data_IF_340359583901
#
_entry.id   IF_340359583901
#
_cell.length_a   1.000
_cell.length_b   1.000
_cell.length_c   1.000
_cell.angle_alpha   90.00
_cell.angle_beta   90.00
_cell.angle_gamma   90.00
#
_symmetry.space_group_name_H-M   'P 1'
#
loop_
_entity.id
_entity.type
_entity.pdbx_description
1 polymer ?
#
# COMPACT_ATOMS: atom_id res chain seq x y z
N UNK A 1 1.69 3.72 37.12
CA UNK A 1 2.22 2.65 37.04
C UNK A 1 1.70 1.41 36.32
N UNK A 2 0.29 0.91 37.04
CA UNK A 2 -0.43 -0.39 36.78
C UNK A 2 -1.31 0.15 35.45
N UNK A 3 -1.96 1.16 35.17
CA UNK A 3 -2.80 1.68 34.53
C UNK A 3 -2.09 1.70 32.79
N UNK A 4 -0.63 2.10 32.42
CA UNK A 4 0.06 2.42 31.37
C UNK A 4 0.43 0.83 30.78
N UNK A 5 0.89 -0.02 31.90
CA UNK A 5 0.84 -1.31 31.54
C UNK A 5 0.10 -1.91 31.08
N UNK A 6 -1.59 -2.09 31.82
CA UNK A 6 -2.40 -2.55 31.04
C UNK A 6 -3.05 -2.09 29.60
N UNK A 7 -3.15 -0.85 30.04
CA UNK A 7 -3.16 0.26 28.16
C UNK A 7 -2.14 -0.76 27.20
N UNK A 8 -0.85 -0.79 27.39
CA UNK A 8 -0.19 -0.91 26.35
C UNK A 8 0.06 -2.78 26.55
N UNK A 9 -0.60 -3.17 27.01
CA UNK A 9 -0.61 -4.59 27.00
C UNK A 9 -2.04 -5.05 26.23
N UNK A 10 -3.17 -4.15 26.65
CA UNK A 10 -4.20 -4.43 25.40
C UNK A 10 -3.97 -3.87 24.00
N UNK A 11 -3.11 -2.74 23.83
CA UNK A 11 -2.59 -2.49 22.57
C UNK A 11 -1.91 -2.89 21.90
N UNK A 12 -0.75 -3.77 22.82
CA UNK A 12 0.00 -5.16 22.61
C UNK A 12 -0.64 -6.00 22.06
N UNK A 13 -1.65 -6.52 22.33
CA UNK A 13 -2.35 -7.86 22.54
C UNK A 13 -3.23 -7.40 20.76
N UNK A 14 -3.83 -6.66 20.65
CA UNK A 14 -4.57 -6.04 19.10
C UNK A 14 -3.90 -5.74 18.33
N UNK A 15 -2.97 -5.44 18.38
CA UNK A 15 -1.68 -4.88 17.26
C UNK A 15 -1.09 -6.21 16.45
N UNK A 16 -0.75 -6.87 18.01
CA UNK A 16 0.03 -8.43 17.65
C UNK A 16 -0.91 -9.21 16.77
N UNK A 17 -2.39 -9.23 17.50
CA UNK A 17 -3.27 -10.04 16.71
C UNK A 17 -3.41 -9.83 14.79
N UNK A 18 -3.76 -8.06 15.06
CA UNK A 18 -3.95 -7.25 13.55
C UNK A 18 -2.78 -7.76 12.40
N UNK A 19 -0.74 -7.92 12.61
CA UNK A 19 -0.43 -7.92 12.31
C UNK A 19 0.20 -9.23 12.33
N UNK A 20 -0.44 -10.31 13.05
CA UNK A 20 -0.78 -11.75 12.78
C UNK A 20 -1.27 -12.26 10.97
N UNK A 21 -0.54 -13.03 10.54
CA UNK A 21 -1.14 -13.96 9.23
C UNK A 21 -2.23 -14.85 9.33
N UNK A 22 -3.45 -14.39 8.85
CA UNK A 22 -4.37 -15.20 8.36
C UNK A 22 -3.92 -16.93 8.29
N UNK A 23 -2.75 -16.91 7.60
CA UNK A 23 -2.31 -18.69 7.53
C UNK A 23 -2.61 -18.21 5.74
N UNK A 24 -1.65 -19.92 5.26
CA UNK A 24 -1.46 -19.91 3.67
C UNK A 24 -2.86 -19.56 2.66
N UNK A 25 -3.11 -18.94 2.05
CA UNK A 25 -3.97 -18.96 1.10
C UNK A 25 -3.95 -19.72 0.15
N UNK A 26 -5.01 -19.95 -0.32
CA UNK A 26 -4.67 -20.57 -2.32
C UNK A 26 -4.94 -19.46 -3.16
N UNK A 27 -3.79 -19.34 -3.65
CA UNK A 27 -3.58 -18.18 -4.80
C UNK A 27 -3.29 -18.65 -6.02
N UNK A 28 -3.15 -19.92 -6.39
CA UNK A 28 -3.55 -19.83 -7.48
C UNK A 28 -4.23 -19.55 -8.76
N UNK A 29 -5.68 -19.08 -8.35
CA UNK A 29 -6.32 -18.85 -9.76
C UNK A 29 -6.38 -17.62 -9.90
N UNK A 30 -5.97 -16.65 -8.67
CA UNK A 30 -6.07 -15.06 -8.20
C UNK A 30 -4.91 -15.01 -9.34
N UNK A 31 -3.44 -15.36 -9.34
CA UNK A 31 -2.40 -15.51 -9.47
C UNK A 31 -2.40 -15.35 -11.30
N UNK A 32 -3.81 -16.32 -11.83
CA UNK A 32 -3.73 -16.25 -12.87
C UNK A 32 -4.08 -15.19 -13.41
N UNK A 33 -4.93 -14.24 -12.99
CA UNK A 33 -5.55 -13.42 -13.82
C UNK A 33 -4.55 -12.16 -13.48
N UNK A 34 -3.24 -12.37 -12.79
CA UNK A 34 -2.29 -10.88 -12.63
C UNK A 34 -1.22 -11.01 -14.06
N UNK A 35 -1.19 -9.85 -14.69
CA UNK A 35 -0.88 -9.66 -15.76
C UNK A 35 0.66 -9.55 -15.97
N UNK A 36 1.62 -10.08 -16.97
CA UNK A 36 2.79 -9.63 -16.98
C UNK A 36 2.93 -8.20 -17.43
N UNK A 37 3.41 -7.36 -16.87
CA UNK A 37 3.52 -5.71 -17.30
C UNK A 37 4.42 -5.21 -16.77
N UNK A 38 5.99 -5.82 -16.49
CA UNK A 38 7.35 -5.36 -15.57
C UNK A 38 8.12 -5.67 -16.92
N UNK A 39 8.68 -4.93 -17.91
CA UNK A 39 9.64 -5.81 -19.23
C UNK A 39 11.24 -5.70 -18.35
N UNK A 40 11.71 -6.21 -19.54
CA UNK A 40 13.09 -6.38 -19.03
C UNK A 40 13.80 -4.74 -19.08
N UNK A 41 13.64 -4.08 -19.49
CA UNK A 41 13.96 -2.87 -19.50
C UNK A 41 13.15 -2.08 -18.33
N UNK A 42 12.63 -2.16 -17.50
CA UNK A 42 11.84 -1.51 -16.26
C UNK A 42 12.87 -2.34 -15.56
N UNK A 43 13.23 -3.52 -15.37
CA UNK A 43 14.05 -4.40 -14.32
C UNK A 43 15.78 -3.72 -13.87
N UNK A 44 15.93 -3.65 -15.52
CA UNK A 44 17.55 -3.10 -15.92
C UNK A 44 17.50 -2.02 -14.76
N UNK A 45 16.49 -1.06 -15.07
CA UNK A 45 16.84 0.43 -14.41
C UNK A 45 16.23 -0.05 -12.93
N UNK A 46 15.15 -0.27 -12.26
CA UNK A 46 15.33 -1.29 -11.34
C UNK A 46 16.73 -1.67 -10.13
N UNK A 47 17.35 -2.55 -11.10
CA UNK A 47 18.28 -2.88 -10.69
C UNK A 47 19.72 -2.19 -11.13
N UNK A 48 19.74 -0.98 -11.35
CA UNK A 48 21.16 -0.31 -11.98
C UNK A 48 21.33 0.12 -10.90
N UNK A 49 22.99 0.47 -10.87
CA UNK A 49 24.08 0.88 -9.27
C UNK A 49 23.09 2.27 -8.74
N UNK A 50 23.53 2.06 -7.70
CA UNK A 50 22.56 3.09 -6.74
C UNK A 50 23.55 4.21 -6.77
N UNK A 51 23.09 5.32 -7.31
CA UNK A 51 24.26 6.68 -7.53
C UNK A 51 24.00 7.07 -5.75
N UNK A 52 25.18 8.42 -5.96
CA UNK A 52 25.21 8.89 -4.89
C UNK A 52 23.98 10.39 -5.21
N UNK A 53 23.80 10.76 -5.72
CA UNK A 53 22.87 11.70 -6.21
C UNK A 53 21.65 11.22 -5.87
N UNK A 54 21.08 9.83 -6.60
CA UNK A 54 20.11 9.60 -6.42
C UNK A 54 19.77 9.20 -4.51
N UNK A 55 20.60 8.69 -4.19
CA UNK A 55 20.51 8.69 -2.68
C UNK A 55 20.26 10.58 -1.43
N UNK A 56 21.06 11.11 -2.37
CA UNK A 56 20.47 12.58 -2.14
C UNK A 56 19.76 12.99 -2.08
N UNK A 57 18.76 12.74 -3.31
CA UNK A 57 17.85 13.21 -3.60
C UNK A 57 16.78 12.15 -2.71
N UNK A 58 16.51 11.23 -2.51
CA UNK A 58 16.15 10.78 -1.47
C UNK A 58 15.95 11.49 -0.08
N UNK A 59 16.84 11.78 0.48
CA UNK A 59 17.01 12.43 1.78
C UNK A 59 16.52 13.97 1.67
N UNK A 60 16.98 14.33 0.59
CA UNK A 60 16.30 15.73 0.26
C UNK A 60 14.62 15.83 0.42
N UNK A 61 14.13 14.95 -0.30
CA UNK A 61 12.49 14.11 -0.88
C UNK A 61 12.08 14.31 0.49
N UNK A 62 12.39 13.52 1.36
CA UNK A 62 12.32 13.28 2.63
C UNK A 62 11.79 14.32 3.64
N UNK A 63 10.82 14.60 4.60
CA UNK A 63 10.56 15.87 5.42
C UNK A 63 11.66 16.20 6.38
N UNK A 64 12.34 17.25 6.12
CA UNK A 64 13.44 17.32 7.71
C UNK A 64 12.91 17.31 8.79
N UNK A 65 11.83 17.26 9.27
CA UNK A 65 11.16 18.05 10.16
C UNK A 65 9.91 16.68 11.02
N UNK A 66 9.99 15.63 9.93
CA UNK A 66 9.63 14.97 10.51
C UNK A 66 9.87 13.98 11.86
N UNK A 67 9.33 13.65 12.63
CA UNK A 67 9.52 12.58 13.70
C UNK A 67 10.32 11.80 13.56
N UNK A 68 11.48 11.29 14.11
CA UNK A 68 12.58 10.41 13.71
C UNK A 68 12.01 8.57 14.66
N UNK A 69 12.51 7.91 14.25
CA UNK A 69 12.42 6.61 14.27
C UNK A 69 13.29 6.33 15.85
N UNK A 70 13.22 4.92 16.43
CA UNK A 70 13.96 4.50 17.46
C UNK A 70 15.52 4.81 17.84
N UNK A 71 15.99 5.47 16.82
CA UNK A 71 17.23 6.07 16.35
C UNK A 71 17.56 7.23 16.60
N UNK A 72 16.40 7.84 17.26
CA UNK A 72 16.44 9.07 17.29
C UNK A 72 16.74 10.44 16.27
N UNK A 73 17.65 9.98 15.13
CA UNK A 73 18.09 10.79 14.40
C UNK A 73 17.13 10.96 13.07
N UNK A 74 16.17 12.44 13.30
CA UNK A 74 15.60 13.47 12.14
C UNK A 74 16.06 13.49 10.95
N UNK A 75 15.83 14.05 10.08
CA UNK A 75 15.63 14.58 8.66
C UNK A 75 16.62 15.19 8.70
N UNK A 76 16.26 16.65 9.28
CA UNK A 76 17.08 17.46 9.58
C UNK A 76 18.68 17.09 10.16
N UNK A 77 18.98 16.10 10.62
CA UNK A 77 21.01 15.33 10.49
C UNK A 77 20.77 15.21 9.24
N UNK A 78 20.62 14.35 8.36
CA UNK A 78 20.87 13.89 7.20
C UNK A 78 20.67 14.76 6.25
N UNK A 79 19.72 15.88 6.29
CA UNK A 79 20.15 17.27 5.45
C UNK A 79 21.44 17.96 5.69
N UNK A 80 21.85 18.34 7.00
CA UNK A 80 22.58 19.36 7.55
C UNK A 80 23.43 18.47 7.32
N UNK A 81 24.02 17.53 7.72
CA UNK A 81 25.36 17.11 8.35
C UNK A 81 25.67 16.49 6.85
N UNK A 82 25.28 16.32 5.59
CA UNK A 82 25.64 15.46 4.14
C UNK A 82 26.43 15.33 3.82
N UNK A 83 27.48 16.60 4.00
CA UNK A 83 28.86 16.86 3.38
C UNK A 83 29.56 15.26 3.92
N UNK A 84 29.17 15.23 5.41
CA UNK A 84 29.85 14.23 6.53
C UNK A 84 29.43 12.82 6.57
N UNK A 85 27.76 12.73 6.18
CA UNK A 85 27.78 11.33 6.67
C UNK A 85 27.08 10.84 4.76
N UNK A 86 27.74 11.42 4.02
CA UNK A 86 27.26 11.05 2.41
C UNK A 86 27.73 9.74 1.87
N UNK A 87 29.18 9.67 2.42
CA UNK A 87 29.81 8.05 1.88
C UNK A 87 29.15 6.92 2.69
N UNK A 88 28.84 7.02 4.06
CA UNK A 88 28.34 5.59 4.59
C UNK A 88 26.82 5.50 4.21
N UNK A 89 25.83 6.62 3.88
CA UNK A 89 25.10 6.49 3.66
C UNK A 89 24.66 5.35 2.35
N UNK A 90 25.62 6.24 1.25
CA UNK A 90 25.84 5.70 0.00
C UNK A 90 26.14 4.13 -0.25
N UNK A 91 27.38 4.21 0.56
CA UNK A 91 27.37 2.67 0.82
C UNK A 91 26.43 1.70 1.88
N UNK A 92 25.96 2.13 2.23
CA UNK A 92 24.79 1.55 2.89
C UNK A 92 23.87 1.09 2.15
N UNK A 93 23.44 2.11 1.26
CA UNK A 93 22.47 1.84 0.43
C UNK A 93 22.89 0.83 -0.80
N UNK A 94 24.18 1.07 -1.16
CA UNK A 94 24.64 0.14 -2.43
C UNK A 94 24.58 -1.42 -1.63
N UNK A 95 25.47 -1.16 -0.64
CA UNK A 95 25.68 -2.95 -0.05
C UNK A 95 23.88 -3.40 -0.08
N UNK A 96 23.21 -2.81 0.43
CA UNK A 96 21.54 -3.54 0.74
C UNK A 96 21.14 -3.73 -0.95
N UNK A 97 21.22 -2.62 -2.06
CA UNK A 97 21.14 -3.22 -3.01
C UNK A 97 21.69 -4.16 -3.85
N UNK A 98 22.46 -4.62 -3.42
CA UNK A 98 23.71 -5.68 -4.06
C UNK A 98 23.49 -7.17 -3.12
N UNK A 99 23.11 -6.71 -2.17
CA UNK A 99 23.04 -8.20 -1.22
C UNK A 99 22.14 -8.06 -0.65
N UNK A 100 20.65 -7.55 -0.66
CA UNK A 100 19.49 -7.64 0.36
C UNK A 100 19.69 -7.41 1.84
N UNK A 101 20.67 -7.30 2.58
CA UNK A 101 20.75 -7.50 3.90
C UNK A 101 20.92 -5.84 4.18
N UNK A 102 19.71 -5.90 5.50
CA UNK A 102 19.12 -4.99 6.25
C UNK A 102 19.65 -5.27 7.58
N UNK A 103 20.26 -4.18 8.10
CA UNK A 103 20.30 -4.41 9.69
C UNK A 103 19.41 -4.31 10.33
N UNK A 104 18.67 -5.35 11.28
CA UNK A 104 17.61 -5.37 11.89
C UNK A 104 17.67 -4.06 13.18
N UNK A 105 18.10 -3.52 13.58
CA UNK A 105 18.14 -2.17 14.08
C UNK A 105 17.77 -1.04 13.38
N UNK A 106 17.82 -0.92 12.27
CA UNK A 106 17.25 0.14 11.07
C UNK A 106 15.98 -0.27 10.41
N UNK A 107 15.37 -1.28 10.77
CA UNK A 107 14.29 -1.46 10.70
C UNK A 107 12.65 -1.25 12.03
N UNK A 108 13.40 -1.35 13.05
CA UNK A 108 13.03 -0.93 14.30
C UNK A 108 12.13 0.20 13.90
N UNK A 109 11.00 -0.02 14.39
CA UNK A 109 10.14 1.28 14.30
C UNK A 109 8.97 1.35 15.36
N UNK A 110 8.87 2.48 15.52
CA UNK A 110 8.01 3.09 17.07
C UNK A 110 6.23 3.33 15.94
N UNK A 111 5.48 2.30 16.86
CA UNK A 111 3.96 3.00 16.56
C UNK A 111 3.38 4.11 17.40
N UNK A 112 3.17 4.74 16.70
CA UNK A 112 2.29 6.07 17.28
C UNK A 112 0.75 5.63 17.32
N UNK A 113 -0.03 5.83 17.98
CA UNK A 113 -1.27 5.60 18.46
C UNK A 113 -2.20 6.91 18.20
N UNK A 114 -2.65 7.26 17.30
CA UNK A 114 -3.65 8.70 16.45
C UNK A 114 -5.34 8.53 17.00
N UNK A 115 -5.89 8.70 17.30
CA UNK A 115 -7.45 8.90 17.53
C UNK A 115 -8.09 9.07 16.06
N UNK A 116 -9.11 8.14 15.96
CA UNK A 116 -9.34 8.72 14.70
C UNK A 116 -11.22 9.13 15.43
N UNK A 117 -11.61 9.13 16.46
CA UNK A 117 -12.41 9.65 17.16
C UNK A 117 -12.51 10.45 18.38
N UNK A 118 -13.18 11.21 18.41
CA UNK A 118 -13.43 11.66 20.11
C UNK A 118 -13.50 10.74 20.78
N UNK A 119 -12.51 10.74 22.22
CA UNK A 119 -12.77 9.84 23.25
C UNK A 119 -12.98 8.65 22.71
N UNK A 120 -11.62 8.12 22.02
CA UNK A 120 -11.82 6.56 21.65
C UNK A 120 -11.43 5.51 23.15
N UNK A 121 -12.39 4.87 22.89
CA UNK A 121 -12.81 3.93 23.87
C UNK A 121 -12.09 1.99 23.72
N UNK A 122 -12.01 2.19 22.45
CA UNK A 122 -11.41 0.77 21.95
C UNK A 122 -10.11 0.89 20.86
N UNK A 123 -9.04 -0.29 20.84
CA UNK A 123 -8.00 -0.43 19.52
C UNK A 123 -8.13 0.51 18.76
N UNK A 124 -9.43 -0.60 17.90
CA UNK A 124 -9.80 -0.21 16.41
C UNK A 124 -10.10 1.47 16.53
N UNK A 125 -10.13 1.83 17.40
CA UNK A 125 -10.71 3.34 16.93
C UNK A 125 -9.43 4.51 17.04
N UNK A 126 -8.05 3.96 16.81
CA UNK A 126 -6.69 4.31 16.53
C UNK A 126 -6.18 3.62 15.34
N UNK A 127 -5.82 4.68 14.51
CA UNK A 127 -4.60 5.09 13.33
C UNK A 127 -3.26 4.12 13.90
N UNK A 128 -2.70 3.27 13.50
CA UNK A 128 -1.70 2.90 13.76
C UNK A 128 -0.48 3.84 12.87
N UNK A 129 0.26 4.58 13.05
CA UNK A 129 1.50 5.52 12.39
C UNK A 129 3.06 4.87 12.40
N UNK A 130 3.74 4.45 11.70
CA UNK A 130 5.12 4.05 12.04
C UNK A 130 6.32 4.70 11.64
N UNK A 131 6.35 5.36 13.08
CA UNK A 131 7.89 6.20 13.04
C UNK A 131 9.06 5.54 12.90
N UNK A 132 9.04 4.86 11.35
CA UNK A 132 10.63 3.73 11.04
C UNK A 132 12.00 5.14 11.15
N UNK A 133 12.89 4.42 11.45
CA UNK A 133 14.05 5.28 11.45
C UNK A 133 14.62 5.78 10.16
N UNK A 134 14.78 7.55 9.93
CA UNK A 134 15.14 7.87 8.90
C UNK A 134 16.14 7.05 7.70
N UNK A 135 17.27 6.58 8.49
CA UNK A 135 18.15 5.99 7.69
C UNK A 135 17.37 4.78 6.99
N UNK A 136 16.25 4.01 7.53
CA UNK A 136 15.70 2.83 6.62
C UNK A 136 15.23 3.83 5.56
N UNK A 137 14.33 5.20 5.50
CA UNK A 137 13.17 5.67 5.01
C UNK A 137 14.06 6.00 3.90
N UNK A 138 15.20 5.88 4.02
CA UNK A 138 15.95 6.63 2.67
C UNK A 138 16.25 5.57 2.01
N UNK A 139 16.56 3.76 2.28
CA UNK A 139 16.17 2.90 1.61
C UNK A 139 15.23 2.95 0.87
N UNK A 140 13.80 2.86 1.57
CA UNK A 140 12.75 2.29 0.91
C UNK A 140 12.38 3.72 -0.12
N UNK A 141 13.09 4.53 0.18
CA UNK A 141 12.70 5.71 -0.86
C UNK A 141 13.09 5.76 -1.73
N UNK A 142 14.62 5.80 -2.31
CA UNK A 142 15.46 5.07 -3.18
C UNK A 142 14.13 4.36 -4.17
N UNK A 143 14.15 3.31 -3.46
CA UNK A 143 13.47 2.00 -3.50
C UNK A 143 11.79 2.48 -4.47
N UNK A 144 11.29 3.65 -3.79
CA UNK A 144 10.03 3.98 -4.43
C UNK A 144 10.05 5.02 -5.26
N UNK A 145 11.37 5.85 -5.34
CA UNK A 145 11.57 6.86 -6.30
C UNK A 145 12.33 6.07 -7.83
N UNK A 146 12.89 4.72 -7.79
CA UNK A 146 12.76 4.32 -9.08
C UNK A 146 11.50 3.11 -9.74
N UNK A 147 10.58 3.36 -8.86
CA UNK A 147 9.49 2.70 -8.78
C UNK A 147 8.18 3.25 -9.95
N UNK A 148 8.01 4.85 -9.23
CA UNK A 148 7.37 5.70 -9.13
C UNK A 148 7.23 6.70 -11.09
N UNK A 149 8.08 6.23 -11.28
CA UNK A 149 8.52 6.45 -13.31
C UNK A 149 7.45 5.17 -13.99
N UNK A 150 7.41 4.54 -13.23
CA UNK A 150 7.02 2.78 -14.14
C UNK A 150 5.02 3.25 -13.51
N UNK A 151 4.96 3.53 -12.52
CA UNK A 151 4.02 3.12 -12.02
C UNK A 151 1.98 3.95 -13.07
N UNK A 152 2.37 4.31 -13.90
CA UNK A 152 1.33 5.09 -14.75
C UNK A 152 1.03 3.52 -15.93
N UNK A 153 2.25 3.61 -15.84
CA UNK A 153 2.43 1.73 -17.46
C UNK A 153 1.62 0.21 -16.32
N UNK A 154 2.28 0.10 -14.84
CA UNK A 154 2.36 -1.16 -14.26
C UNK A 154 0.42 -1.30 -13.52
N UNK A 155 0.04 -0.11 -13.29
CA UNK A 155 -1.45 0.07 -12.44
C UNK A 155 -2.50 0.40 -13.55
N UNK A 156 -3.74 -0.26 -13.30
CA UNK A 156 -4.98 0.30 -14.15
C UNK A 156 -5.63 1.68 -13.77
N UNK A 157 -5.92 1.78 -15.24
CA UNK A 157 -6.23 3.40 -14.91
C UNK A 157 -7.58 3.85 -14.05
N UNK A 158 -8.25 2.80 -13.45
CA UNK A 158 -9.21 2.63 -13.10
C UNK A 158 -8.63 2.86 -11.53
N UNK A 159 -7.76 3.04 -11.32
CA UNK A 159 -6.88 3.92 -10.08
C UNK A 159 -6.06 4.72 -10.13
N UNK A 160 -6.73 6.23 -9.86
CA UNK A 160 -6.33 7.52 -9.58
C UNK A 160 -4.94 8.06 -8.61
N UNK A 161 -4.61 6.92 -7.45
CA UNK A 161 -4.03 7.74 -6.17
C UNK A 161 -2.54 7.15 -6.33
N UNK A 162 -1.68 7.86 -6.27
CA UNK A 162 -0.31 7.87 -6.13
C UNK A 162 0.55 7.41 -7.75
N UNK A 163 -0.32 7.84 -8.52
CA UNK A 163 0.30 7.53 -9.75
C UNK A 163 0.46 8.86 -10.70
N UNK A 164 1.51 9.07 -11.20
CA UNK A 164 2.07 10.32 -11.57
C UNK A 164 1.24 10.58 -12.39
N UNK A 165 0.67 12.06 -12.82
CA UNK A 165 0.03 12.45 -13.76
C UNK A 165 -1.22 12.31 -13.99
N UNK A 166 -2.04 11.46 -12.47
CA UNK A 166 -3.52 10.88 -12.38
C UNK A 166 -3.89 11.65 -11.24
N UNK A 167 -5.02 12.35 -11.72
CA UNK A 167 -5.96 13.56 -10.33
C UNK A 167 -6.96 12.85 -9.74
N UNK A 168 -6.52 12.50 -7.77
CA UNK A 168 -8.19 12.07 -7.62
C UNK A 168 -9.40 12.55 -8.03
N UNK A 169 -9.20 13.85 -8.20
CA UNK A 169 -10.31 15.03 -8.89
C UNK A 169 -11.16 14.04 -10.10
N UNK A 170 -10.57 13.35 -10.94
CA UNK A 170 -11.35 13.33 -11.96
C UNK A 170 -11.83 11.95 -12.03
N UNK A 171 -11.69 10.96 -10.69
CA UNK A 171 -12.21 9.64 -10.60
C UNK A 171 -13.24 10.61 -9.51
N UNK A 172 -13.31 11.49 -8.63
CA UNK A 172 -14.50 12.53 -8.03
C UNK A 172 -15.29 12.71 -9.16
N UNK A 173 -14.90 13.26 -9.91
CA UNK A 173 -16.00 13.77 -11.38
C UNK A 173 -16.79 12.71 -11.85
N UNK A 174 -16.11 11.22 -12.43
CA UNK A 174 -16.72 10.37 -12.70
C UNK A 174 -17.60 9.33 -11.68
N UNK A 175 -17.47 9.26 -10.62
CA UNK A 175 -18.77 9.09 -9.32
C UNK A 175 -19.33 9.73 -9.32
N UNK A 176 -19.02 11.12 -9.62
CA UNK A 176 -20.60 12.09 -9.20
C UNK A 176 -21.42 12.05 -10.40
N UNK A 177 -20.87 11.71 -11.40
CA UNK A 177 -21.60 11.54 -12.86
C UNK A 177 -22.44 10.15 -12.82
N UNK A 178 -21.71 9.39 -12.25
CA UNK A 178 -22.18 7.46 -12.08
C UNK A 178 -23.30 7.21 -11.21
N UNK A 179 -22.98 8.34 -10.02
CA UNK A 179 -24.23 8.63 -9.44
C UNK A 179 -25.42 9.42 -9.80
N UNK A 180 -24.96 10.39 -10.83
CA UNK A 180 -26.22 11.05 -10.95
C UNK A 180 -26.77 10.20 -11.66
N UNK A 181 -26.17 9.24 -12.94
CA UNK A 181 -27.12 8.13 -13.70
C UNK A 181 -27.75 7.38 -12.71
N UNK A 182 -27.22 7.06 -11.73
CA UNK A 182 -28.10 5.63 -11.09
C UNK A 182 -29.28 6.34 -10.80
N UNK A 183 -29.47 7.92 -10.23
CA UNK A 183 -30.67 8.80 -9.70
C UNK A 183 -31.40 8.34 -11.11
N UNK A 184 -31.34 8.93 -11.97
CA UNK A 184 -32.01 8.67 -13.34
C UNK A 184 -32.54 7.73 -14.37
N UNK A 185 -31.80 6.66 -13.85
CA UNK A 185 -32.18 5.25 -13.59
C UNK A 185 -33.33 4.65 -12.86
N UNK A 186 -33.26 5.27 -11.73
CA UNK A 186 -34.41 4.83 -10.39
C UNK A 186 -35.66 5.72 -10.78
N UNK A 187 -35.32 6.55 -11.67
CA UNK A 187 -36.62 7.97 -12.13
C UNK A 187 -37.14 7.13 -13.40
N UNK A 188 -36.71 6.56 -14.55
CA UNK A 188 -36.92 5.50 -15.25
C UNK A 188 -37.57 4.06 -15.38
N UNK A 189 -37.29 3.63 -14.11
CA UNK A 189 -37.75 1.99 -13.39
C UNK A 189 -37.00 1.26 -13.60
N UNK A 190 -35.78 1.87 -14.52
CA UNK A 190 -34.18 0.36 -14.63
C UNK A 190 -33.74 0.53 -13.53
N UNK A 191 -33.04 -0.80 -13.42
CA UNK A 191 -32.23 -1.41 -12.28
C UNK A 191 -30.81 -1.11 -12.22
N UNK A 192 -30.01 -0.27 -11.27
CA UNK A 192 -28.43 -0.66 -11.82
C UNK A 192 -28.26 -0.27 -10.12
N UNK A 193 -27.00 -0.76 -9.60
CA UNK A 193 -26.56 -0.36 -8.22
C UNK A 193 -24.81 0.56 -8.10
N UNK A 194 -24.84 1.08 -7.24
CA UNK A 194 -23.60 1.39 -6.63
C UNK A 194 -23.28 1.30 -6.00
N UNK A 195 -21.86 0.73 -5.72
CA UNK A 195 -21.55 -0.05 -4.00
C UNK A 195 -20.30 0.44 -3.59
N UNK A 196 -20.51 1.05 -2.45
CA UNK A 196 -18.92 1.62 -1.90
C UNK A 196 -18.62 0.76 -1.06
N UNK A 197 -17.60 0.14 -0.98
CA UNK A 197 -16.86 -0.67 -0.24
C UNK A 197 -15.00 0.33 0.50
N UNK A 198 -15.46 -0.44 1.76
CA UNK A 198 -13.93 0.35 2.83
C UNK A 198 -13.57 -0.67 3.20
N UNK A 199 -12.23 -0.91 2.25
CA UNK A 199 -10.90 -1.83 2.82
C UNK A 199 -10.81 -1.42 4.65
N UNK A 200 -10.94 -2.55 5.38
CA UNK A 200 -11.02 -2.15 6.62
C UNK A 200 -9.26 -2.87 6.75
N UNK A 201 -9.05 -1.16 7.46
CA UNK A 201 -7.60 -1.64 7.72
C UNK A 201 -6.40 -2.21 6.84
N UNK A 202 -6.93 -1.67 5.57
CA UNK A 202 -5.83 -2.06 4.09
C UNK A 202 -4.58 -2.40 3.91
N UNK A 203 -3.71 -1.15 5.20
CA UNK A 203 -2.50 -1.45 4.84
C UNK A 203 -1.67 -2.98 6.31
N UNK A 204 -2.38 -2.76 7.17
CA UNK A 204 -2.34 -3.24 7.89
C UNK A 204 -2.85 -5.19 7.69
N UNK A 205 -3.55 -5.60 6.80
CA UNK A 205 -4.09 -7.05 6.01
C UNK A 205 -3.37 -7.58 5.10
N UNK A 206 -2.61 -6.65 4.63
CA UNK A 206 -1.90 -6.91 3.83
C UNK A 206 -1.30 -8.29 3.87
N UNK A 207 -1.13 -9.54 3.38
CA UNK A 207 -1.01 -10.66 3.66
C UNK A 207 0.95 -10.69 2.07
N UNK A 208 1.79 -10.89 3.34
CA UNK A 208 3.29 -10.88 2.77
C UNK A 208 3.18 -12.07 1.55
N UNK A 209 2.62 -13.13 1.85
CA UNK A 209 3.24 -14.17 0.65
C UNK A 209 1.69 -13.62 -0.98
N UNK A 210 0.95 -13.35 -0.67
CA UNK A 210 0.36 -12.75 -1.51
C UNK A 210 1.29 -11.79 -2.39
N UNK A 211 1.80 -10.32 -1.34
CA UNK A 211 2.28 -9.21 -2.04
C UNK A 211 3.37 -9.89 -2.83
N UNK A 212 4.40 -10.81 -2.27
CA UNK A 212 5.31 -11.63 -2.67
C UNK A 212 4.89 -12.56 -4.25
N UNK A 213 4.09 -13.41 -4.54
CA UNK A 213 3.39 -13.72 -5.68
C UNK A 213 2.88 -12.80 -6.82
N UNK A 214 2.03 -12.16 -6.48
CA UNK A 214 1.90 -10.67 -7.27
C UNK A 214 3.07 -10.08 -7.78
N UNK A 215 4.20 -9.56 -7.19
CA UNK A 215 5.35 -8.86 -7.84
C UNK A 215 6.03 -9.97 -8.44
N UNK A 216 6.74 -11.58 -8.15
CA UNK A 216 6.61 -12.14 -9.25
C UNK A 216 6.02 -12.50 -10.57
N UNK A 217 4.21 -12.40 -10.21
CA UNK A 217 3.99 -12.42 -11.34
C UNK A 217 3.33 -11.13 -12.47
N UNK A 218 3.75 -10.64 -11.56
CA UNK A 218 3.84 -8.84 -12.74
C UNK A 218 5.24 -9.11 -13.76
N UNK A 219 6.02 -9.91 -12.89
CA UNK A 219 7.17 -9.77 -14.30
C UNK A 219 8.66 -9.13 -13.57
N UNK A 220 8.78 -8.58 -11.92
CA UNK A 220 9.47 -7.96 -11.57
C UNK A 220 10.63 -9.25 -10.90
N UNK A 221 11.90 -9.10 -11.10
CA UNK A 221 13.12 -9.75 -11.45
C UNK A 221 13.29 -10.30 -9.90
N UNK A 222 13.83 -11.14 -9.52
CA UNK A 222 13.82 -11.93 -8.18
C UNK A 222 14.28 -11.50 -7.05
N UNK A 223 15.52 -11.16 -7.33
CA UNK A 223 16.60 -9.75 -6.70
C UNK A 223 15.51 -8.20 -5.87
N UNK A 224 14.84 -7.55 -7.27
CA UNK A 224 14.25 -6.84 -6.68
C UNK A 224 13.22 -6.86 -5.96
N UNK A 225 12.62 -8.30 -6.02
CA UNK A 225 11.52 -8.42 -5.13
C UNK A 225 12.12 -8.82 -3.56
N UNK A 226 13.44 -9.28 -3.94
CA UNK A 226 13.67 -10.10 -2.35
C UNK A 226 14.06 -8.52 -1.88
N UNK A 227 14.67 -7.22 -2.36
CA UNK A 227 14.88 -6.09 -1.39
C UNK A 227 13.48 -5.56 -1.27
N UNK A 228 12.32 -5.68 -2.06
CA UNK A 228 11.13 -5.06 -1.19
C UNK A 228 10.80 -6.36 0.01
N UNK A 229 10.68 -7.72 -0.30
CA UNK A 229 10.62 -8.34 0.87
C UNK A 229 11.22 -8.29 1.94
N UNK A 230 12.88 -7.83 1.91
CA UNK A 230 13.53 -7.63 3.44
C UNK A 230 13.23 -6.33 3.73
N UNK A 231 12.71 -5.38 3.13
CA UNK A 231 12.13 -4.28 3.53
C UNK A 231 10.80 -4.53 4.63
N UNK A 232 9.64 -5.50 3.77
CA UNK A 232 8.80 -5.66 4.70
C UNK A 232 8.65 -7.02 6.05
N UNK A 233 9.54 -7.56 5.21
CA UNK A 233 9.73 -8.90 6.78
C UNK A 233 10.28 -8.61 7.43
N UNK A 234 11.23 -7.45 7.45
CA UNK A 234 12.51 -7.38 9.17
C UNK A 234 11.90 -6.43 9.67
N UNK A 235 10.52 -5.70 9.90
CA UNK A 235 9.83 -5.10 10.28
C UNK A 235 9.44 -5.24 12.21
N UNK A 236 10.37 -4.80 12.95
CA UNK A 236 9.93 -5.15 14.28
C UNK A 236 9.15 -3.77 14.86
N UNK A 237 8.41 -3.80 15.60
CA UNK A 237 7.38 -2.99 15.91
C UNK A 237 7.27 -2.49 17.65
N UNK A 238 7.28 -1.56 18.04
CA UNK A 238 7.22 -1.13 19.36
C UNK A 238 6.46 -0.05 20.03
N UNK A 239 5.10 -0.21 20.51
CA UNK A 239 3.71 0.56 20.61
C UNK A 239 4.29 1.51 21.75
N UNK A 240 3.92 2.91 21.46
CA UNK A 240 4.62 4.24 22.32
C UNK A 240 3.09 4.73 22.90
N UNK A 241 3.36 4.12 24.40
CA UNK A 241 2.17 4.66 25.44
C UNK A 241 2.74 5.79 26.14
N UNK A 242 2.19 6.84 26.34
CA UNK A 242 2.67 7.72 26.63
C UNK A 242 4.15 8.34 26.13
N UNK A 243 4.42 8.45 25.11
CA UNK A 243 5.54 8.63 24.75
C UNK A 243 6.82 7.74 25.18
N UNK A 244 6.40 6.53 25.59
CA UNK A 244 7.33 5.28 26.40
C UNK A 244 7.26 4.19 24.91
N UNK A 245 8.36 3.92 24.40
CA UNK A 245 7.91 2.53 23.95
C UNK A 245 7.89 0.96 25.07
N UNK A 246 7.31 0.27 24.56
CA UNK A 246 6.98 -0.93 25.64
C UNK A 246 7.89 -2.72 25.08
N UNK A 247 7.47 -2.77 24.52
CA UNK A 247 7.82 -4.60 24.14
C UNK A 247 7.82 -4.37 22.49
N UNK A 248 9.28 -4.62 21.82
CA UNK A 248 9.16 -5.41 20.46
C UNK A 248 8.36 -5.87 20.24
N UNK A 249 7.74 -6.28 18.97
CA UNK A 249 7.40 -7.49 18.27
C UNK A 249 7.73 -7.55 16.44
N UNK A 250 7.23 -8.82 16.50
CA UNK A 250 7.44 -9.10 14.92
C UNK A 250 6.14 -8.77 14.34
N UNK A 251 6.26 -8.98 12.81
CA UNK A 251 5.23 -8.67 12.07
C UNK A 251 5.18 -10.23 11.10
N UNK A 252 3.59 -10.53 10.61
CA UNK A 252 4.11 -11.53 9.59
C UNK A 252 3.11 -11.23 8.63
N UNK A 253 2.18 -9.74 8.55
CA UNK A 253 1.45 -9.45 7.18
C UNK A 253 1.80 -7.96 7.75
N UNK A 254 1.27 -7.26 6.98
CA UNK A 254 0.71 -5.75 6.85
C UNK A 254 1.92 -5.04 6.25
N UNK A 255 2.02 -3.83 5.84
CA UNK A 255 2.17 -2.54 5.34
C UNK A 255 2.73 -1.67 6.29
N UNK A 256 3.96 -1.15 6.31
CA UNK A 256 4.28 -0.12 7.51
C UNK A 256 3.65 1.47 6.98
N UNK A 257 2.72 2.11 7.88
CA UNK A 257 2.11 3.57 7.58
C UNK A 257 3.39 4.12 7.75
N UNK A 258 3.63 5.15 6.69
CA UNK A 258 4.70 6.28 6.87
C UNK A 258 5.91 6.10 6.43
N UNK A 259 6.14 4.69 5.77
CA UNK A 259 7.08 4.11 5.01
C UNK A 259 6.96 4.89 3.37
N UNK A 260 8.15 5.31 2.36
CA UNK A 260 7.94 5.95 1.40
C UNK A 260 7.64 4.78 0.07
N UNK A 261 7.73 3.20 0.48
CA UNK A 261 7.52 2.75 -0.58
C UNK A 261 6.32 2.00 -0.56
N UNK A 262 6.14 1.55 0.90
CA UNK A 262 4.16 0.80 0.70
C UNK A 262 3.31 1.47 0.40
N UNK A 263 3.21 2.52 0.02
CA UNK A 263 1.62 3.12 -0.93
C UNK A 263 1.89 2.35 -1.95
N UNK A 264 3.16 2.24 -2.93
CA UNK A 264 3.12 1.50 -3.96
C UNK A 264 2.96 -0.26 -4.20
N UNK A 265 3.41 -0.63 -2.48
CA UNK A 265 3.17 -1.98 -3.06
C UNK A 265 1.23 -2.26 -2.44
N UNK A 266 1.09 -1.22 -2.00
CA UNK A 266 -0.52 -1.13 -1.74
C UNK A 266 -1.11 -1.33 -2.87
N UNK A 267 -1.14 -0.35 -4.22
CA UNK A 267 -1.59 -0.44 -5.29
C UNK A 267 -1.25 -1.62 -5.94
N UNK A 268 -0.40 -2.32 -5.97
CA UNK A 268 0.07 -3.72 -6.55
C UNK A 268 -1.09 -4.97 -6.04
N UNK A 269 -1.39 -4.67 -4.79
CA UNK A 269 -2.16 -5.52 -4.73
C UNK A 269 -3.33 -5.31 -4.86
N UNK A 270 -3.92 -4.23 -4.51
CA UNK A 270 -5.31 -3.60 -4.99
C UNK A 270 -5.87 -3.82 -6.56
N UNK A 271 -4.79 -3.25 -7.09
CA UNK A 271 -4.97 -3.52 -9.10
C UNK A 271 -4.82 -5.34 -8.84
N UNK A 272 -5.11 -6.15 -7.98
CA UNK A 272 -5.27 -7.12 -8.07
C UNK A 272 -6.66 -7.17 -8.63
N UNK A 273 -7.67 -6.84 -7.51
CA UNK A 273 -8.85 -6.78 -7.54
C UNK A 273 -9.47 -5.65 -8.80
N UNK A 274 -8.64 -4.88 -9.11
CA UNK A 274 -8.87 -3.89 -10.64
C UNK A 274 -8.62 -4.73 -11.79
N UNK A 275 -8.18 -5.75 -11.88
CA UNK A 275 -7.85 -6.71 -12.81
C UNK A 275 -9.24 -7.84 -12.66
N UNK A 276 -9.58 -8.43 -11.58
CA UNK A 276 -10.41 -9.50 -11.83
C UNK A 276 -11.74 -8.86 -11.99
N UNK A 277 -12.01 -8.01 -11.73
CA UNK A 277 -12.79 -7.24 -12.24
C UNK A 277 -13.33 -6.98 -13.85
N UNK A 278 -12.22 -6.30 -14.04
CA UNK A 278 -11.97 -6.25 -15.30
C UNK A 278 -11.91 -7.21 -16.20
N UNK A 279 -11.59 -8.23 -16.05
CA UNK A 279 -11.44 -9.62 -16.87
C UNK A 279 -12.73 -10.68 -16.63
N UNK A 280 -13.61 -9.90 -15.76
CA UNK A 280 -14.88 -10.43 -15.42
C UNK A 280 -15.98 -10.19 -16.09
N UNK A 281 -15.46 -8.33 -16.54
CA UNK A 281 -16.27 -7.71 -17.21
C UNK A 281 -16.09 -7.96 -19.13
N UNK A 282 -14.94 -8.02 -19.61
CA UNK A 282 -14.28 -8.53 -20.81
C UNK A 282 -14.90 -9.89 -20.82
N UNK A 283 -15.39 -10.94 -20.28
CA UNK A 283 -15.96 -11.99 -20.50
C UNK A 283 -17.44 -12.46 -20.46
N UNK A 284 -18.08 -11.07 -19.99
CA UNK A 284 -19.42 -10.26 -19.93
C UNK A 284 -20.16 -11.55 -18.61
N UNK A 285 -19.20 -11.45 -17.69
CA UNK A 285 -19.42 -12.80 -16.40
C UNK A 285 -20.06 -11.23 -15.33
N UNK A 286 -19.89 -9.94 -15.42
CA UNK A 286 -19.97 -8.73 -14.58
C UNK A 286 -20.70 -7.74 -16.11
N UNK A 287 -21.90 -7.26 -15.76
CA UNK A 287 -22.58 -6.13 -16.52
C UNK A 287 -22.02 -4.70 -16.22
N UNK A 288 -21.14 -4.06 -17.20
CA UNK A 288 -20.71 -2.48 -15.77
C UNK A 288 -21.44 -1.35 -16.86
N UNK A 289 -21.88 -0.58 -15.86
CA UNK A 289 -22.38 0.80 -16.12
C UNK A 289 -22.28 1.35 -17.70
N UNK A 290 -22.76 2.01 -18.49
CA UNK A 290 -22.33 3.01 -19.72
C UNK A 290 -23.67 4.13 -19.11
N UNK A 291 -23.07 5.44 -19.11
CA UNK A 291 -24.23 6.29 -19.36
C UNK A 291 -24.55 6.79 -20.59
N UNK A 292 -23.70 7.03 -21.48
CA UNK A 292 -24.47 7.02 -22.86
C UNK A 292 -23.55 6.19 -23.85
N UNK A 293 -24.00 5.69 -25.33
CA UNK A 293 -23.41 4.88 -25.85
C UNK A 293 -22.27 4.85 -26.69
N UNK A 294 -22.00 5.80 -26.44
CA UNK A 294 -20.60 6.63 -26.62
C UNK A 294 -19.41 6.60 -25.57
N UNK A 295 -19.89 6.45 -24.12
CA UNK A 295 -19.17 6.53 -22.93
C UNK A 295 -18.31 5.50 -22.63
N UNK A 296 -17.07 5.54 -22.06
CA UNK A 296 -16.74 4.32 -21.57
C UNK A 296 -17.68 3.47 -20.99
N UNK A 297 -17.41 2.37 -20.77
CA UNK A 297 -18.36 1.37 -19.41
C UNK A 297 -17.47 1.76 -18.20
N UNK A 298 -18.02 1.56 -17.19
CA UNK A 298 -17.49 1.97 -15.94
C UNK A 298 -17.93 0.68 -15.14
N UNK A 299 -16.94 -0.29 -14.63
CA UNK A 299 -17.22 -1.30 -13.84
C UNK A 299 -16.88 -0.60 -12.50
N UNK A 300 -15.63 -0.06 -12.30
CA UNK A 300 -15.19 0.40 -10.75
C UNK A 300 -14.35 1.62 -10.95
N UNK A 301 -14.53 2.02 -9.64
CA UNK A 301 -12.99 3.39 -9.25
C UNK A 301 -12.67 3.30 -8.04
N UNK A 302 -11.66 2.98 -8.02
CA UNK A 302 -10.57 2.79 -6.62
C UNK A 302 -10.17 3.88 -6.65
N UNK A 303 -9.84 4.41 -4.81
CA UNK A 303 -9.83 5.39 -4.14
C UNK A 303 -8.62 5.13 -3.15
N UNK A 304 -7.63 4.91 -2.87
CA UNK A 304 -6.36 3.82 -1.93
C UNK A 304 -7.84 2.77 -1.25
N UNK A 305 -8.19 3.39 -0.24
CA UNK A 305 -8.85 2.35 0.84
C UNK A 305 -10.64 2.75 0.36
N UNK A 306 -11.00 3.26 -0.28
CA UNK A 306 -12.04 3.46 -0.61
C UNK A 306 -12.65 2.51 -2.09
N UNK A 307 -13.43 1.79 -2.47
CA UNK A 307 -13.70 0.88 -3.67
C UNK A 307 -15.20 1.12 -4.23
N UNK A 308 -15.76 2.08 -5.03
CA UNK A 308 -16.48 1.99 -5.82
C UNK A 308 -16.97 1.22 -6.98
N UNK A 309 -18.45 0.72 -7.02
CA UNK A 309 -18.44 -0.67 -8.17
C UNK A 309 -19.91 -0.14 -8.50
N UNK A 310 -19.79 -0.31 -9.74
CA UNK A 310 -21.17 0.05 -11.16
C UNK A 310 -21.76 -0.88 -11.62
N UNK A 311 -23.19 -1.75 -11.23
CA UNK A 311 -23.17 -2.62 -12.37
C UNK A 311 -24.81 -2.84 -12.68
N UNK A 312 -25.97 -3.56 -13.19
CA UNK A 312 -26.72 -3.18 -13.42
C UNK A 312 -27.68 -4.11 -12.53
N UNK A 313 -28.54 -3.87 -11.89
CA UNK A 313 -28.98 -4.71 -10.64
C UNK A 313 -29.80 -5.81 -10.84
N UNK A 314 -28.98 -6.89 -11.46
CA UNK A 314 -29.23 -8.33 -11.31
C UNK A 314 -28.66 -9.30 -10.21
N UNK A 315 -29.69 -10.38 -9.95
CA UNK A 315 -28.95 -11.25 -8.96
C UNK A 315 -27.71 -11.74 -9.42
N UNK A 316 -27.50 -12.12 -10.67
CA UNK A 316 -26.24 -13.17 -11.40
C UNK A 316 -25.47 -11.40 -11.11
N UNK A 317 -25.00 -10.56 -11.46
CA UNK A 317 -24.13 -9.63 -11.16
C UNK A 317 -23.69 -9.65 -9.52
N UNK A 318 -24.57 -9.51 -8.84
CA UNK A 318 -24.31 -9.09 -7.72
C UNK A 318 -23.95 -10.52 -7.08
N UNK A 319 -24.11 -11.96 -7.27
CA UNK A 319 -24.02 -13.12 -6.78
C UNK A 319 -22.16 -13.20 -7.69
N UNK A 320 -22.13 -12.58 -8.57
CA UNK A 320 -20.69 -12.86 -9.26
C UNK A 320 -20.07 -11.64 -8.19
N UNK A 321 -20.23 -10.40 -7.68
CA UNK A 321 -19.32 -9.51 -7.49
C UNK A 321 -19.24 -10.20 -6.18
N UNK A 322 -20.00 -10.57 -5.35
CA UNK A 322 -19.96 -11.48 -4.43
C UNK A 322 -18.80 -12.16 -4.19
N UNK A 323 -18.57 -13.07 -5.48
CA UNK A 323 -17.82 -14.19 -5.57
C UNK A 323 -16.26 -13.76 -5.66
N UNK A 324 -16.50 -12.73 -6.02
CA UNK A 324 -15.14 -11.77 -6.52
C UNK A 324 -14.64 -11.64 -5.39
N UNK A 325 -15.04 -10.88 -4.50
CA UNK A 325 -14.86 -10.10 -3.65
C UNK A 325 -14.45 -11.20 -2.06
N UNK A 326 -14.77 -12.56 -1.94
CA UNK A 326 -14.73 -13.54 -0.96
C UNK A 326 -13.44 -14.57 -1.50
N UNK A 327 -12.78 -14.54 -2.63
CA UNK A 327 -12.32 -14.96 -3.26
C UNK A 327 -10.82 -14.58 -2.82
#
# INVERSE_FOLDING_TARGET
>A
MDSDISIADTFLSYYKQLFTTAGPQNLSDILLLVDLVVTASMNRSLLAAVSLEEVKQAIFGLGSLKAPGPDGFPGLFYQTYWTIVNKVIHQATTSFFQTGNLLSELNKTHLVLLPKVPHPEHAFQFRPIGLCNFSYKILSKVMANRLKPFMPELISENQAAFVVSRQIQDNVVVAHEMFHYLKLLRHMGLGAFGLKLDISKAYDSVEWDFLHAVLLKMGFHVHWVMLIMNCVRSVTLSILVNGKPFAFFALTRGLQQGDPLSPYLFLFVNDVLSTMVSKACAIHWLTPLQITPFAPKISHLLFVDDSLFFFDATQVNTSHLMFLLQS
#
